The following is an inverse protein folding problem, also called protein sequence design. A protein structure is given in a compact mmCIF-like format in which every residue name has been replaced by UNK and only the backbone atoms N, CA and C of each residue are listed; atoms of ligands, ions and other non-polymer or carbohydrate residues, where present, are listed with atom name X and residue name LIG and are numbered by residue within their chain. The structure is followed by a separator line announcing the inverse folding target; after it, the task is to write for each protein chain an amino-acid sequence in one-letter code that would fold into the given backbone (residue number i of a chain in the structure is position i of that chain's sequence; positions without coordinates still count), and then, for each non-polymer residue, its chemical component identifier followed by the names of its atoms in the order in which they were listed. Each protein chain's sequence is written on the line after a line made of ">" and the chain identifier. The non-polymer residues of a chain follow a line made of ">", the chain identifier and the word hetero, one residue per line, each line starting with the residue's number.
data_IF_204281422285
#
_entry.id   IF_204281422285
#
_cell.length_a   1.000
_cell.length_b   1.000
_cell.length_c   1.000
_cell.angle_alpha   90.00
_cell.angle_beta   90.00
_cell.angle_gamma   90.00
#
_symmetry.space_group_name_H-M   'P 1'
#
loop_
_entity.id
_entity.type
_entity.pdbx_description
1 polymer ?
#
# COMPACT_ATOMS: atom_id res chain seq x y z
N UNK A 1 15.68 7.59 12.91
CA UNK A 1 14.63 6.52 12.48
C UNK A 1 13.12 6.35 12.69
N UNK A 2 12.39 5.99 12.08
CA UNK A 2 10.75 6.27 12.30
C UNK A 2 10.04 5.08 13.18
N UNK A 3 10.02 4.68 13.93
CA UNK A 3 9.82 4.22 15.05
C UNK A 3 7.61 3.86 15.10
N UNK A 4 7.62 2.52 14.30
CA UNK A 4 6.24 2.61 14.02
C UNK A 4 5.56 1.80 15.61
N UNK A 5 4.57 2.77 15.79
CA UNK A 5 4.14 2.07 17.26
C UNK A 5 2.72 2.63 17.01
N UNK A 6 1.86 2.74 15.63
CA UNK A 6 0.67 2.95 15.75
C UNK A 6 0.22 2.80 14.61
N UNK A 7 -0.33 1.65 14.32
CA UNK A 7 -1.16 0.99 13.06
C UNK A 7 -2.39 1.40 13.41
N UNK A 8 -3.20 2.13 11.97
CA UNK A 8 -4.40 2.44 11.70
C UNK A 8 -4.91 0.96 11.11
N UNK A 9 -6.64 0.47 11.41
CA UNK A 9 -6.90 -0.99 10.76
C UNK A 9 -8.67 -0.09 10.67
N UNK A 10 -9.20 0.33 9.42
CA UNK A 10 -10.06 0.40 9.03
C UNK A 10 -10.87 -0.67 8.89
N UNK A 11 -12.35 -0.20 9.67
CA UNK A 11 -13.05 -1.42 9.44
C UNK A 11 -14.47 -1.09 9.07
N UNK A 12 -14.75 -1.31 7.63
CA UNK A 12 -16.22 -1.48 7.01
C UNK A 12 -16.84 -2.24 7.29
N UNK A 13 -16.67 -3.75 8.30
CA UNK A 13 -17.14 -4.79 7.89
C UNK A 13 -17.48 -5.92 7.09
N UNK A 14 -16.82 -5.70 5.79
CA UNK A 14 -16.53 -6.49 4.89
C UNK A 14 -16.27 -7.79 5.14
N UNK A 15 -15.94 -8.82 4.45
CA UNK A 15 -15.51 -9.86 3.97
C UNK A 15 -14.28 -9.82 4.14
N UNK A 16 -13.66 -8.64 3.43
CA UNK A 16 -12.11 -8.53 3.12
C UNK A 16 -11.44 -8.66 4.64
N UNK A 17 -12.23 -7.78 5.29
CA UNK A 17 -11.62 -7.70 6.40
C UNK A 17 -10.63 -9.11 6.93
N UNK A 18 -11.22 -9.94 7.09
CA UNK A 18 -11.26 -11.41 8.03
C UNK A 18 -9.72 -11.66 6.83
N UNK A 19 -8.98 -11.28 5.59
CA UNK A 19 -8.09 -11.41 5.07
C UNK A 19 -6.99 -10.46 5.56
N UNK A 20 -7.23 -9.61 5.63
CA UNK A 20 -6.21 -8.55 6.23
C UNK A 20 -5.74 -8.88 7.54
N UNK A 21 -6.83 -8.74 8.44
CA UNK A 21 -6.25 -9.27 9.87
C UNK A 21 -5.60 -9.90 10.72
N UNK A 22 -5.26 -11.30 10.16
CA UNK A 22 -3.64 -11.79 10.08
C UNK A 22 -1.66 -10.76 9.76
N UNK A 23 -2.20 -9.90 9.04
CA UNK A 23 -0.95 -9.30 8.46
C UNK A 23 -1.06 -8.10 9.70
N UNK A 24 -2.60 -7.54 10.14
CA UNK A 24 -2.15 -6.76 11.00
C UNK A 24 -2.06 -7.03 12.15
N UNK A 25 -1.91 -8.18 12.81
CA UNK A 25 -1.92 -8.52 13.90
C UNK A 25 -0.45 -9.33 13.59
N UNK A 26 -0.15 -9.96 12.79
CA UNK A 26 1.35 -9.84 12.74
C UNK A 26 2.83 -8.67 12.79
N UNK A 27 2.03 -7.74 11.71
CA UNK A 27 2.64 -6.68 12.12
C UNK A 27 2.86 -5.62 13.50
N UNK A 28 1.87 -5.39 13.68
CA UNK A 28 1.53 -5.02 15.39
C UNK A 28 2.40 -5.98 16.27
N UNK A 29 2.59 -7.05 16.27
CA UNK A 29 3.68 -7.72 17.11
C UNK A 29 5.02 -7.94 16.88
N UNK A 30 5.46 -7.74 15.45
CA UNK A 30 6.82 -7.53 15.09
C UNK A 30 7.25 -6.01 15.13
N UNK A 31 6.31 -5.23 15.18
CA UNK A 31 6.69 -3.81 15.66
C UNK A 31 6.38 -3.50 16.96
N UNK A 32 6.05 -4.06 17.67
CA UNK A 32 5.38 -3.72 19.12
C UNK A 32 4.23 -2.57 18.97
N UNK A 33 3.39 -2.30 18.01
CA UNK A 33 2.70 -1.62 17.93
C UNK A 33 0.89 -1.50 18.37
N UNK A 34 0.41 -0.37 18.70
CA UNK A 34 -0.88 -0.10 18.93
C UNK A 34 -1.72 0.13 17.71
N UNK A 35 -2.87 -1.01 17.84
CA UNK A 35 -4.00 -0.88 16.52
C UNK A 35 -4.71 -0.30 16.99
N UNK A 36 -5.20 0.64 16.05
CA UNK A 36 -6.49 0.93 16.63
C UNK A 36 -7.47 0.99 15.13
N UNK A 37 -8.52 -0.23 15.99
CA UNK A 37 -9.73 -0.46 15.02
C UNK A 37 -10.51 0.69 14.51
N UNK A 38 -10.53 1.09 13.54
CA UNK A 38 -11.34 2.25 13.27
C UNK A 38 -12.93 2.19 12.08
N UNK A 39 -14.10 2.19 12.80
CA UNK A 39 -15.18 2.38 12.19
C UNK A 39 -15.34 3.83 11.40
N UNK A 40 -16.40 3.96 10.35
CA UNK A 40 -17.09 5.57 9.82
C UNK A 40 -18.59 5.34 9.40
N UNK A 41 -18.95 6.21 10.24
CA UNK A 41 -20.66 6.00 9.91
C UNK A 41 -20.65 7.10 9.29
N UNK A 42 -20.73 6.54 7.49
CA UNK A 42 -21.19 7.82 6.40
C UNK A 42 -22.68 8.42 6.83
N UNK A 43 -22.62 9.83 6.09
CA UNK A 43 -23.85 10.35 6.49
C UNK A 43 -24.94 9.87 5.62
N UNK A 44 -25.70 10.02 6.11
CA UNK A 44 -27.27 9.33 5.68
C UNK A 44 -27.97 10.45 5.37
N UNK A 45 -28.28 10.66 4.17
CA UNK A 45 -28.91 11.83 3.07
C UNK A 45 -30.28 11.62 2.98
N UNK A 46 -31.57 12.34 3.45
CA UNK A 46 -32.86 12.57 3.06
C UNK A 46 -32.88 13.57 2.64
N UNK A 47 -33.47 13.23 1.54
CA UNK A 47 -33.92 14.87 0.45
C UNK A 47 -33.09 15.91 0.60
N UNK A 48 -32.94 16.72 1.42
CA UNK A 48 -32.06 17.76 1.59
C UNK A 48 -30.80 18.16 2.08
N UNK A 49 -30.50 17.39 3.40
CA UNK A 49 -29.74 16.99 4.50
C UNK A 49 -29.67 15.84 4.82
N UNK A 50 -28.41 15.82 5.71
CA UNK A 50 -28.05 15.03 6.68
C UNK A 50 -28.92 14.81 7.85
N UNK A 51 -29.39 13.33 8.19
CA UNK A 51 -30.59 13.20 9.44
C UNK A 51 -29.72 12.92 10.28
N UNK A 52 -29.35 14.20 11.28
CA UNK A 52 -28.26 13.50 12.73
C UNK A 52 -29.11 12.72 13.19
N UNK A 53 -30.22 12.48 13.76
CA UNK A 53 -30.97 11.69 14.82
C UNK A 53 -30.58 10.53 14.58
N UNK A 54 -30.76 9.82 13.19
CA UNK A 54 -30.44 8.45 12.13
C UNK A 54 -28.92 8.01 13.09
N UNK A 55 -28.22 9.25 12.62
CA UNK A 55 -26.53 9.33 12.80
C UNK A 55 -26.03 8.85 14.11
N UNK A 56 -26.71 9.41 15.15
CA UNK A 56 -26.23 9.04 16.52
C UNK A 56 -26.79 7.40 17.32
N UNK A 57 -28.15 7.06 16.17
CA UNK A 57 -27.94 5.59 16.87
C UNK A 57 -26.97 4.62 15.86
N UNK A 58 -26.74 4.72 14.66
CA UNK A 58 -26.16 4.16 13.79
C UNK A 58 -24.55 4.28 14.50
N UNK A 59 -23.98 5.30 15.19
CA UNK A 59 -23.03 5.52 16.03
C UNK A 59 -22.70 4.49 16.99
N UNK A 60 -24.08 4.44 17.63
CA UNK A 60 -24.03 3.58 19.05
C UNK A 60 -23.49 2.04 18.62
N UNK A 61 -24.80 2.03 17.40
CA UNK A 61 -24.80 0.52 17.39
C UNK A 61 -23.27 0.01 16.55
N UNK A 62 -22.96 0.79 15.44
CA UNK A 62 -21.39 0.41 14.71
C UNK A 62 -20.65 0.17 16.21
N UNK A 63 -20.31 1.40 17.02
CA UNK A 63 -19.69 1.24 18.14
C UNK A 63 -19.51 -0.31 18.81
N UNK A 64 -21.13 -0.61 19.15
CA UNK A 64 -21.21 -2.02 19.85
C UNK A 64 -21.11 -3.39 18.69
N UNK A 65 -21.10 -2.89 17.54
CA UNK A 65 -20.38 -3.96 16.46
C UNK A 65 -18.93 -4.00 16.33
N UNK A 66 -18.23 -3.02 16.80
CA UNK A 66 -16.93 -2.71 16.06
C UNK A 66 -16.21 -3.26 17.69
N UNK A 67 -17.09 -3.23 18.97
CA UNK A 67 -16.47 -3.67 20.37
C UNK A 67 -16.16 -5.06 20.23
N UNK A 68 -16.98 -5.86 19.31
CA UNK A 68 -17.20 -7.22 19.21
C UNK A 68 -16.22 -7.63 18.45
N UNK A 69 -16.33 -7.11 17.08
CA UNK A 69 -15.23 -7.31 15.96
C UNK A 69 -14.03 -7.62 16.49
N UNK A 70 -13.26 -8.74 15.33
CA UNK A 70 -11.77 -8.91 15.61
C UNK A 70 -11.09 -9.40 17.45
N UNK A 71 -11.89 -9.74 17.71
CA UNK A 71 -11.81 -9.82 19.56
C UNK A 71 -10.64 -10.94 19.88
N UNK A 72 -10.55 -11.89 19.19
CA UNK A 72 -9.63 -12.71 19.31
C UNK A 72 -8.54 -12.88 18.48
N UNK A 73 -8.57 -12.51 16.99
CA UNK A 73 -7.66 -12.23 16.20
C UNK A 73 -6.72 -11.27 16.71
N UNK A 74 -7.09 -9.98 17.56
CA UNK A 74 -6.42 -9.14 18.21
C UNK A 74 -5.98 -9.38 19.16
N UNK A 75 -5.84 -10.65 20.34
CA UNK A 75 -5.72 -10.81 21.43
C UNK A 75 -4.32 -10.59 21.72
N UNK A 76 -4.29 -10.28 23.05
CA UNK A 76 -3.06 -9.95 23.06
C UNK A 76 -1.94 -9.02 22.23
N UNK A 77 -2.84 -8.31 21.77
CA UNK A 77 -2.35 -6.87 21.15
C UNK A 77 -2.65 -5.59 22.34
N UNK A 78 -2.30 -4.27 21.69
CA UNK A 78 -2.61 -3.23 22.23
C UNK A 78 -3.40 -2.53 21.57
N UNK A 79 -4.96 -2.39 21.89
CA UNK A 79 -5.97 -2.60 20.58
C UNK A 79 -6.61 -1.19 21.17
N UNK A 80 -6.88 -0.01 20.38
CA UNK A 80 -7.80 1.03 20.52
C UNK A 80 -9.25 0.74 19.78
N UNK A 81 -10.56 1.19 19.91
CA UNK A 81 -11.40 1.41 19.08
C UNK A 81 -12.08 2.71 18.81
N UNK A 82 -11.86 3.08 17.85
CA UNK A 82 -12.78 4.25 17.38
C UNK A 82 -13.87 4.30 16.50
N UNK A 83 -14.74 4.99 16.32
CA UNK A 83 -15.93 5.43 15.70
C UNK A 83 -15.84 6.76 15.40
N UNK A 84 -16.42 6.92 13.79
CA UNK A 84 -15.97 8.25 13.51
C UNK A 84 -17.02 8.67 12.47
N UNK A 85 -17.81 9.71 12.55
CA UNK A 85 -19.06 10.01 11.58
C UNK A 85 -18.80 11.32 10.52
N UNK A 86 -18.78 10.84 9.38
CA UNK A 86 -18.41 11.54 7.66
C UNK A 86 -18.35 10.74 6.74
N UNK A 87 -17.71 11.25 5.92
CA UNK A 87 -17.23 10.61 4.75
C UNK A 87 -15.59 9.64 5.25
N UNK A 88 -16.15 8.38 4.84
CA UNK A 88 -15.14 7.42 5.27
C UNK A 88 -13.63 7.94 4.84
N UNK A 89 -13.11 8.23 3.47
CA UNK A 89 -11.97 8.26 3.07
C UNK A 89 -11.20 9.58 3.77
N UNK A 90 -11.85 10.78 4.04
CA UNK A 90 -11.41 11.88 5.14
C UNK A 90 -11.14 11.79 6.54
N UNK A 91 -12.18 10.88 6.89
CA UNK A 91 -12.05 10.55 8.45
C UNK A 91 -10.91 9.61 8.93
N UNK A 92 -10.19 8.61 7.96
CA UNK A 92 -9.30 7.59 7.79
C UNK A 92 -7.88 8.53 7.89
N UNK A 93 -8.37 9.68 6.82
CA UNK A 93 -7.07 10.16 6.27
C UNK A 93 -6.83 11.60 7.46
N UNK A 94 -7.73 12.18 8.10
CA UNK A 94 -7.91 12.70 9.13
C UNK A 94 -7.06 12.28 10.47
N UNK A 95 -8.03 11.42 11.16
CA UNK A 95 -7.36 10.67 12.02
C UNK A 95 -6.20 10.05 11.67
N UNK A 96 -5.28 9.45 11.09
CA UNK A 96 -4.47 9.00 10.73
C UNK A 96 -3.01 10.17 11.08
N UNK A 97 -3.69 11.65 10.73
CA UNK A 97 -2.91 12.84 10.95
C UNK A 97 -3.42 13.16 12.68
N UNK A 98 -4.22 13.42 13.09
CA UNK A 98 -4.36 13.77 14.34
C UNK A 98 -4.36 12.64 15.63
N UNK A 99 -3.75 11.46 15.01
CA UNK A 99 -2.88 10.33 16.20
C UNK A 99 -1.64 9.72 16.00
N UNK A 100 -0.71 11.02 15.04
CA UNK A 100 0.15 10.21 14.70
C UNK A 100 0.18 8.74 14.32
N UNK A 101 -0.84 7.86 13.44
CA UNK A 101 -0.54 7.28 12.73
C UNK A 101 0.29 6.67 11.97
N UNK A 102 1.72 5.51 11.97
CA UNK A 102 2.50 5.69 11.16
C UNK A 102 2.62 4.46 10.10
N UNK A 103 1.13 3.66 10.52
CA UNK A 103 0.81 3.37 9.16
C UNK A 103 -0.41 2.40 8.73
N UNK A 104 -1.34 3.00 7.77
CA UNK A 104 -2.50 2.63 7.87
C UNK A 104 -2.56 1.63 7.14
N UNK A 105 -3.30 0.34 6.96
CA UNK A 105 -3.75 -1.18 6.89
C UNK A 105 -5.00 -1.15 6.13
N UNK A 106 -5.23 -1.49 5.60
CA UNK A 106 -6.21 -2.02 4.76
C UNK A 106 -6.49 -2.45 3.49
N UNK A 107 -7.77 -2.90 2.94
CA UNK A 107 -8.20 -3.86 2.27
C UNK A 107 -8.01 -3.33 1.05
N UNK A 108 -8.13 -3.67 -0.45
CA UNK A 108 -8.01 -2.83 -1.49
C UNK A 108 -9.69 -2.14 -1.92
N UNK A 109 -10.66 -3.64 -1.12
CA UNK A 109 -11.88 -3.41 -1.71
C UNK A 109 -12.69 -3.74 -0.32
N UNK A 110 -14.04 -3.10 -0.35
CA UNK A 110 -14.74 -3.14 0.87
C UNK A 110 -16.09 -3.83 0.04
N UNK A 111 -17.06 -3.40 0.19
CA UNK A 111 -18.27 -4.38 0.30
C UNK A 111 -18.70 -3.66 -1.59
N UNK A 112 -17.89 -3.38 -2.65
CA UNK A 112 -18.42 -1.93 -3.26
C UNK A 112 -18.74 -3.52 -4.52
N UNK A 113 -19.61 -3.63 -5.35
CA UNK A 113 -20.27 -4.27 -6.45
C UNK A 113 -19.31 -4.29 -7.62
N UNK A 114 -18.45 -3.42 -7.70
CA UNK A 114 -17.08 -4.06 -9.10
C UNK A 114 -16.09 -4.33 -8.37
N UNK A 115 -16.36 -5.72 -8.01
CA UNK A 115 -14.64 -6.54 -7.14
C UNK A 115 -13.69 -7.21 -8.19
N UNK A 116 -13.64 -6.78 -9.09
CA UNK A 116 -12.35 -7.06 -9.57
C UNK A 116 -11.25 -6.61 -10.38
N UNK A 117 -11.53 -5.22 -10.59
CA UNK A 117 -10.78 -4.76 -11.73
C UNK A 117 -10.61 -3.23 -10.86
N UNK A 118 -10.82 -2.75 -9.89
CA UNK A 118 -10.85 -1.27 -9.61
C UNK A 118 -10.54 -1.29 -7.93
N UNK A 119 -9.69 -0.47 -7.36
CA UNK A 119 -9.50 0.05 -5.88
C UNK A 119 -10.24 0.71 -5.40
N UNK A 120 -11.20 0.54 -4.59
CA UNK A 120 -12.43 1.30 -3.81
C UNK A 120 -12.38 2.70 -3.26
N UNK A 121 -13.09 3.32 -3.67
CA UNK A 121 -12.83 4.80 -3.37
C UNK A 121 -12.61 5.66 -2.18
N UNK A 122 -12.64 4.48 -1.55
CA UNK A 122 -11.83 4.92 0.18
C UNK A 122 -10.41 4.67 0.22
N UNK A 123 -10.24 3.63 -0.43
CA UNK A 123 -8.72 3.02 -0.83
C UNK A 123 -7.70 4.07 -1.27
N UNK A 124 -8.56 4.26 -2.51
CA UNK A 124 -7.81 4.75 -3.51
C UNK A 124 -7.66 6.46 -3.09
N UNK A 125 -9.19 7.13 -1.80
CA UNK A 125 -8.51 8.49 -1.30
C UNK A 125 -7.56 8.36 -0.19
N UNK A 126 -7.61 7.54 0.68
CA UNK A 126 -6.72 7.22 1.56
C UNK A 126 -5.01 6.98 0.83
N UNK A 127 -5.00 6.13 -0.13
CA UNK A 127 -3.91 6.67 -1.07
C UNK A 127 -3.42 7.49 -1.49
N UNK A 128 -4.13 8.24 -2.01
CA UNK A 128 -4.10 10.17 -2.07
C UNK A 128 -3.29 10.59 -1.16
N UNK A 129 -4.15 10.76 -0.09
CA UNK A 129 -4.22 11.83 0.85
C UNK A 129 -3.22 11.38 1.91
N UNK A 130 -3.28 10.21 2.28
CA UNK A 130 -2.66 10.05 3.35
C UNK A 130 -0.90 10.18 3.12
N UNK A 131 -0.64 11.19 4.95
CA UNK A 131 0.75 11.31 5.24
C UNK A 131 1.86 10.12 5.55
N UNK A 132 0.87 9.26 5.77
CA UNK A 132 1.68 7.92 6.41
C UNK A 132 1.75 7.06 5.33
N UNK A 133 2.68 5.82 5.43
CA UNK A 133 2.39 5.01 4.50
C UNK A 133 1.27 4.20 4.72
N UNK A 134 1.13 3.39 3.61
CA UNK A 134 -0.46 2.57 3.32
C UNK A 134 -0.21 1.33 3.09
N UNK A 135 -0.63 0.32 3.66
CA UNK A 135 -0.44 -1.23 3.35
C UNK A 135 -1.53 -1.68 2.61
N UNK A 136 -1.65 -2.33 1.46
CA UNK A 136 -2.88 -2.81 1.06
C UNK A 136 -2.83 -4.40 0.69
N UNK A 137 -3.79 -5.06 0.61
CA UNK A 137 -3.90 -6.12 0.15
C UNK A 137 -5.06 -6.31 -1.30
N UNK A 138 -4.47 -6.75 -2.32
CA UNK A 138 -5.57 -7.24 -3.71
C UNK A 138 -6.02 -8.63 -3.43
N UNK A 139 -7.06 -8.66 -3.81
CA UNK A 139 -7.80 -10.60 -3.54
C UNK A 139 -6.61 -11.69 -3.98
N UNK A 140 -5.77 -11.43 -4.79
CA UNK A 140 -4.19 -12.36 -5.49
C UNK A 140 -3.29 -12.40 -3.75
N UNK A 141 -3.17 -11.32 -3.31
CA UNK A 141 -2.70 -11.35 -2.29
C UNK A 141 -3.17 -12.24 -0.34
N UNK A 142 -4.71 -12.33 -0.52
CA UNK A 142 -5.25 -13.27 0.19
C UNK A 142 -4.89 -14.36 0.70
N UNK A 143 -3.86 -15.24 -0.44
CA UNK A 143 -3.68 -16.47 -0.93
C UNK A 143 -1.63 -16.30 -0.29
N UNK A 144 -1.48 -15.49 0.03
CA UNK A 144 -0.10 -15.40 0.37
C UNK A 144 -0.29 -16.09 1.85
N UNK A 145 0.96 -17.26 1.58
CA UNK A 145 0.77 -17.91 3.03
C UNK A 145 1.47 -17.31 4.39
N UNK A 146 2.55 -16.29 4.05
CA UNK A 146 3.42 -15.69 5.14
C UNK A 146 2.51 -14.24 5.37
N UNK A 147 2.66 -13.84 6.65
CA UNK A 147 1.96 -12.77 7.34
C UNK A 147 3.22 -11.71 7.48
N UNK A 148 4.02 -11.94 7.86
CA UNK A 148 5.10 -11.81 7.96
C UNK A 148 6.55 -11.75 6.90
N UNK A 149 6.79 -11.31 6.51
CA UNK A 149 7.42 -10.56 5.26
C UNK A 149 8.55 -11.03 5.51
N UNK A 150 9.56 -12.31 5.01
CA UNK A 150 11.14 -12.14 4.58
C UNK A 150 11.22 -11.99 3.14
N UNK A 151 11.05 -11.36 2.39
CA UNK A 151 11.64 -10.82 0.67
C UNK A 151 10.68 -9.57 0.69
N UNK A 152 11.33 -8.87 0.42
CA UNK A 152 10.72 -7.25 -0.10
C UNK A 152 11.05 -6.84 -1.13
N UNK A 153 10.80 -6.47 -2.39
CA UNK A 153 11.03 -5.60 -3.52
C UNK A 153 10.53 -3.87 -3.55
N UNK A 154 11.60 -3.18 -3.44
CA UNK A 154 11.12 -1.61 -3.71
C UNK A 154 11.49 -1.54 -4.93
N UNK A 155 10.27 -0.88 -5.39
CA UNK A 155 9.78 -0.44 -6.85
C UNK A 155 10.69 0.59 -7.14
N UNK A 156 11.54 1.12 -7.71
CA UNK A 156 12.11 2.97 -7.78
C UNK A 156 11.95 2.73 -9.40
N UNK A 157 11.50 4.70 -9.30
CA UNK A 157 11.15 4.89 -10.78
C UNK A 157 12.40 5.65 -11.44
N UNK A 158 13.80 5.52 -10.72
CA UNK A 158 14.75 6.23 -11.32
C UNK A 158 14.87 7.90 -10.75
N UNK A 159 14.05 8.55 -10.07
CA UNK A 159 13.63 9.90 -10.40
C UNK A 159 14.54 10.16 -8.70
N UNK A 160 15.42 11.41 -8.46
CA UNK A 160 15.60 11.78 -7.17
C UNK A 160 15.08 11.09 -6.15
N UNK A 161 14.01 11.09 -6.10
CA UNK A 161 12.86 10.63 -4.83
C UNK A 161 13.17 9.40 -4.61
N UNK A 162 13.63 8.38 -5.66
CA UNK A 162 13.71 7.16 -5.13
C UNK A 162 15.36 7.16 -4.10
N UNK A 163 15.89 8.28 -3.53
CA UNK A 163 17.01 7.56 -2.65
C UNK A 163 16.41 7.46 -1.27
N UNK A 164 15.18 8.96 -1.20
CA UNK A 164 14.10 8.39 0.27
C UNK A 164 13.92 7.36 0.37
N UNK A 165 13.21 6.68 -0.76
CA UNK A 165 12.37 5.25 -0.84
C UNK A 165 12.50 4.21 -0.31
N UNK A 166 14.60 4.30 -1.43
CA UNK A 166 15.27 3.11 -0.75
C UNK A 166 15.38 3.28 0.95
N UNK A 167 15.73 4.34 1.02
CA UNK A 167 16.06 4.53 2.55
C UNK A 167 15.09 4.28 3.84
N UNK A 168 13.83 4.67 2.97
CA UNK A 168 12.64 4.17 4.00
C UNK A 168 12.78 2.91 3.52
N UNK A 169 12.66 2.17 2.65
CA UNK A 169 12.68 0.43 2.32
C UNK A 169 13.31 -0.76 3.05
N UNK A 170 14.89 0.03 3.06
CA UNK A 170 16.02 -0.63 3.67
C UNK A 170 15.93 -0.47 5.43
N UNK A 171 15.45 0.73 5.93
CA UNK A 171 14.83 0.73 7.09
C UNK A 171 13.54 -0.22 7.37
N UNK A 172 12.40 0.16 6.64
CA UNK A 172 11.24 -0.62 7.05
C UNK A 172 11.39 -2.38 7.20
N UNK A 173 12.53 -3.04 6.00
CA UNK A 173 12.89 -4.17 5.75
C UNK A 173 13.41 -4.55 7.44
N UNK A 174 14.16 -4.11 7.68
CA UNK A 174 15.49 -3.79 9.55
C UNK A 174 14.20 -4.89 9.99
N UNK A 175 12.67 -4.03 9.99
CA UNK A 175 12.06 -4.20 11.42
C UNK A 175 11.65 -5.51 11.39
N UNK A 176 11.88 -6.51 10.09
CA UNK A 176 10.96 -7.55 9.71
C UNK A 176 12.13 -8.57 9.39
N UNK A 177 13.95 -8.26 9.49
CA UNK A 177 14.28 -9.15 9.13
C UNK A 177 14.64 -9.67 7.93
N UNK A 178 13.66 -8.86 6.76
CA UNK A 178 13.65 -9.32 5.39
C UNK A 178 14.75 -8.56 4.54
N UNK A 179 15.12 -9.96 3.54
CA UNK A 179 15.96 -9.43 2.56
C UNK A 179 14.73 -8.83 1.59
N UNK A 180 15.69 -7.48 1.25
CA UNK A 180 15.49 -6.10 0.45
C UNK A 180 15.76 -6.22 -1.13
N UNK A 181 15.16 -6.44 -2.07
CA UNK A 181 15.55 -6.41 -3.30
C UNK A 181 15.32 -4.53 -4.51
N UNK A 182 15.66 -4.57 -4.88
CA UNK A 182 15.31 -2.95 -5.62
C UNK A 182 15.25 -3.27 -6.99
N UNK A 183 13.98 -3.25 -7.64
CA UNK A 183 13.63 -3.58 -8.86
C UNK A 183 13.28 -2.03 -9.49
N UNK A 184 13.67 -1.97 -10.70
CA UNK A 184 13.42 -0.61 -11.67
C UNK A 184 13.15 -1.55 -12.66
N UNK A 185 12.13 -0.53 -13.54
CA UNK A 185 11.24 -1.08 -14.91
C UNK A 185 11.61 -0.30 -15.76
N UNK A 186 12.57 -0.17 -17.11
CA UNK A 186 11.82 0.75 -17.95
C UNK A 186 11.02 0.29 -18.98
N UNK A 187 10.37 1.05 -19.27
CA UNK A 187 8.65 0.81 -20.61
C UNK A 187 9.60 0.44 -21.97
N UNK A 188 8.86 -0.26 -22.50
CA UNK A 188 9.19 -0.81 -24.41
C UNK A 188 9.47 0.88 -24.68
N UNK A 189 10.10 1.01 -25.46
CA UNK A 189 10.05 1.79 -26.41
C UNK A 189 8.83 1.81 -27.85
N UNK A 190 7.45 2.30 -27.37
CA UNK A 190 6.64 1.91 -27.91
C UNK A 190 6.81 2.21 -29.20
N UNK A 191 7.61 3.10 -30.05
CA UNK A 191 7.04 3.81 -31.39
C UNK A 191 7.94 3.16 -31.89
N UNK A 192 9.03 1.83 -31.30
CA UNK A 192 10.08 0.96 -32.09
C UNK A 192 9.48 0.05 -32.76
N UNK A 193 8.20 -0.60 -32.98
CA UNK A 193 7.49 -1.68 -34.06
C UNK A 193 8.60 -1.65 -35.03
N UNK A 194 8.69 -0.64 -35.67
CA UNK A 194 9.79 -0.52 -37.41
C UNK A 194 11.31 -0.59 -36.76
N UNK A 195 11.82 -0.62 -35.66
CA UNK A 195 13.18 -0.72 -35.59
C UNK A 195 12.98 -1.77 -34.47
N UNK A 196 12.24 -2.79 -34.27
CA UNK A 196 12.05 -4.17 -33.30
C UNK A 196 13.36 -4.77 -33.33
N UNK A 197 14.38 -5.20 -33.88
CA UNK A 197 15.44 -5.61 -34.24
C UNK A 197 16.88 -4.94 -33.90
N UNK A 198 17.13 -3.87 -33.01
CA UNK A 198 18.18 -3.14 -32.35
C UNK A 198 18.18 -3.62 -31.02
N UNK A 199 18.48 -4.99 -30.68
CA UNK A 199 19.01 -5.30 -29.60
C UNK A 199 20.18 -4.63 -28.71
N UNK A 200 20.73 -4.16 -29.34
CA UNK A 200 21.99 -3.08 -29.10
C UNK A 200 21.61 -1.64 -28.22
N UNK A 201 20.20 -1.22 -28.73
CA UNK A 201 19.42 -0.06 -28.31
C UNK A 201 18.77 -0.24 -27.40
N UNK A 202 18.42 -1.35 -26.83
CA UNK A 202 17.46 -2.18 -26.06
C UNK A 202 18.64 -1.96 -24.65
N UNK A 203 19.54 -2.64 -24.65
CA UNK A 203 20.84 -3.09 -24.18
C UNK A 203 21.65 -1.94 -23.41
N UNK A 204 21.77 -1.13 -24.20
CA UNK A 204 21.95 0.33 -23.79
C UNK A 204 21.59 1.34 -23.00
N UNK A 205 20.22 1.21 -23.54
CA UNK A 205 18.63 1.74 -22.67
C UNK A 205 19.17 1.20 -21.05
N UNK A 206 19.48 -0.34 -21.29
CA UNK A 206 18.87 -0.68 -19.25
C UNK A 206 20.45 -0.55 -19.02
N UNK A 207 21.50 -0.37 -19.46
CA UNK A 207 22.70 -0.20 -18.82
C UNK A 207 22.98 1.47 -17.85
N UNK A 208 22.14 2.38 -19.00
CA UNK A 208 21.82 3.19 -18.66
C UNK A 208 21.04 3.59 -17.62
N UNK A 209 19.82 3.24 -17.62
CA UNK A 209 18.78 2.77 -15.94
C UNK A 209 19.65 2.09 -15.12
N UNK A 210 20.39 0.75 -15.50
CA UNK A 210 21.20 0.70 -14.55
C UNK A 210 22.15 1.39 -13.88
N UNK A 211 22.90 2.26 -14.34
CA UNK A 211 23.70 3.09 -13.98
C UNK A 211 23.58 4.02 -12.87
N UNK A 212 22.18 5.06 -13.75
CA UNK A 212 21.24 5.82 -13.05
C UNK A 212 20.67 5.22 -11.32
N UNK A 213 19.97 3.73 -11.32
CA UNK A 213 19.93 3.51 -10.04
C UNK A 213 20.61 3.12 -9.37
N UNK A 214 21.73 2.71 -9.92
CA UNK A 214 23.00 2.66 -9.25
C UNK A 214 23.49 3.97 -8.09
N UNK A 215 23.36 4.43 -8.92
CA UNK A 215 24.04 6.16 -8.45
C UNK A 215 22.76 6.65 -7.41
N UNK A 216 21.98 6.46 -7.44
CA UNK A 216 20.65 6.62 -6.39
C UNK A 216 20.76 6.08 -5.24
N UNK A 217 20.98 4.68 -5.76
CA UNK A 217 21.78 3.43 -4.36
C UNK A 217 22.89 4.09 -3.69
N UNK A 218 23.60 4.16 -3.83
CA UNK A 218 24.73 4.77 -3.45
C UNK A 218 24.69 5.85 -2.81
N UNK A 219 23.93 7.30 -3.03
CA UNK A 219 23.10 8.16 -2.40
C UNK A 219 21.89 7.73 -1.82
N UNK A 220 21.39 6.95 -1.58
CA UNK A 220 20.92 6.37 -0.22
C UNK A 220 21.84 5.67 0.29
N UNK A 221 23.08 4.81 0.13
CA UNK A 221 23.54 4.44 1.25
C UNK A 221 23.10 3.02 1.72
N UNK A 222 22.02 2.38 0.19
CA UNK A 222 21.43 1.38 1.07
C UNK A 222 22.11 -0.01 -0.08
N UNK A 223 22.98 -0.87 0.73
CA UNK A 223 22.98 -2.66 0.18
C UNK A 223 22.00 -3.07 -0.22
N UNK A 224 21.51 -3.02 -1.14
CA UNK A 224 20.44 -3.88 -1.54
C UNK A 224 20.82 -4.79 -3.27
N UNK A 225 20.15 -5.89 -3.73
CA UNK A 225 20.53 -5.97 -5.00
C UNK A 225 19.32 -5.79 -5.70
N UNK A 226 20.08 -5.33 -7.03
CA UNK A 226 18.65 -4.33 -8.23
C UNK A 226 18.97 -5.20 -9.25
N UNK A 227 17.80 -5.30 -9.33
CA UNK A 227 17.03 -5.71 -10.56
C UNK A 227 16.86 -4.72 -11.67
N UNK A 228 17.12 -4.72 -13.00
CA UNK A 228 16.37 -3.63 -14.26
C UNK A 228 15.69 -4.94 -15.15
N UNK A 229 14.02 -4.45 -15.01
CA UNK A 229 13.17 -5.43 -16.04
C UNK A 229 13.05 -4.27 -17.07
N UNK A 230 12.74 -4.60 -18.33
CA UNK A 230 12.41 -4.33 -19.15
C UNK A 230 10.54 -4.67 -19.90
N UNK A 231 9.50 -3.58 -19.67
CA UNK A 231 8.42 -4.29 -20.03
C UNK A 231 7.01 -3.00 -19.89
N UNK A 232 6.47 -3.71 -20.04
CA UNK A 232 4.99 -3.09 -19.31
C UNK A 232 4.91 -2.84 -17.93
N UNK A 233 5.16 -1.67 -17.13
CA UNK A 233 5.42 -1.83 -16.06
C UNK A 233 4.69 -2.49 -14.48
N UNK A 234 3.04 -2.57 -15.10
CA UNK A 234 2.50 -3.01 -14.14
C UNK A 234 2.96 -4.65 -14.26
N UNK A 235 2.95 -5.35 -15.63
CA UNK A 235 3.02 -6.63 -15.63
C UNK A 235 4.61 -6.96 -15.46
N UNK A 236 5.53 -6.58 -15.82
CA UNK A 236 6.98 -6.44 -15.16
C UNK A 236 7.31 -6.27 -13.76
N UNK A 237 6.10 -5.77 -13.03
CA UNK A 237 6.61 -5.27 -11.37
C UNK A 237 5.80 -6.51 -11.09
N UNK A 238 4.77 -7.36 -11.56
CA UNK A 238 3.87 -8.55 -10.99
C UNK A 238 4.58 -9.77 -11.30
N UNK A 239 5.54 -9.76 -12.46
CA UNK A 239 6.24 -11.19 -13.37
C UNK A 239 7.60 -11.17 -11.81
N UNK A 240 8.25 -10.05 -11.97
CA UNK A 240 9.56 -10.23 -10.99
C UNK A 240 9.10 -10.43 -9.58
N UNK A 241 7.82 -9.81 -9.02
CA UNK A 241 7.41 -10.17 -8.08
C UNK A 241 7.16 -12.07 -7.77
N UNK A 242 6.60 -12.06 -8.25
CA UNK A 242 6.08 -13.93 -8.93
C UNK A 242 7.43 -14.74 -8.52
N UNK A 243 8.48 -14.06 -9.79
CA UNK A 243 9.51 -15.14 -9.64
C UNK A 243 10.22 -15.06 -8.55
N UNK A 244 10.26 -13.51 -7.74
CA UNK A 244 11.09 -13.30 -6.69
C UNK A 244 10.30 -14.37 -5.55
N UNK A 245 9.27 -14.46 -5.30
CA UNK A 245 8.78 -15.09 -4.28
C UNK A 245 8.84 -13.93 -3.37
N UNK A 246 8.28 -13.16 -3.73
CA UNK A 246 8.23 -11.39 -2.79
C UNK A 246 7.25 -11.61 -2.11
N UNK A 247 6.71 -11.45 -0.77
CA UNK A 247 6.08 -11.34 0.52
C UNK A 247 5.47 -10.01 0.06
N UNK A 248 6.09 -8.98 0.37
CA UNK A 248 5.95 -7.64 -0.23
C UNK A 248 6.48 -6.40 -1.17
N UNK A 249 5.54 -5.80 -2.02
CA UNK A 249 6.26 -4.54 -2.25
C UNK A 249 6.08 -3.49 -1.77
N UNK A 250 6.89 -2.50 -1.87
CA UNK A 250 7.42 -1.06 -1.55
C UNK A 250 7.23 -0.16 -3.16
N UNK A 251 6.26 0.55 -3.21
CA UNK A 251 6.23 1.76 -4.12
C UNK A 251 6.01 3.27 -3.44
N UNK A 252 6.84 4.07 -4.01
CA UNK A 252 6.59 5.33 -4.15
C UNK A 252 5.19 5.90 -4.64
N UNK A 253 4.31 6.79 -3.91
CA UNK A 253 2.72 7.31 -4.53
C UNK A 253 3.43 8.23 -5.53
N UNK A 254 4.72 8.99 -5.69
CA UNK A 254 4.85 9.63 -6.96
C UNK A 254 4.54 11.37 -6.10
N UNK A 255 4.95 12.24 -6.99
CA UNK A 255 3.91 13.75 -6.71
C UNK A 255 2.96 13.73 -7.58
N UNK A 256 2.06 14.26 -6.45
CA UNK A 256 0.83 13.95 -6.90
C UNK A 256 0.22 15.27 -7.41
N UNK A 257 1.30 16.17 -7.72
CA UNK A 257 1.62 17.44 -7.98
C UNK A 257 1.78 18.03 -9.48
N UNK A 258 2.20 16.93 -10.30
CA UNK A 258 3.11 17.30 -11.32
C UNK A 258 2.43 16.43 -12.63
N UNK A 259 1.14 16.61 -13.29
CA UNK A 259 0.79 16.54 -14.62
C UNK A 259 0.17 15.40 -14.44
N UNK A 260 -1.82 15.51 -14.64
CA UNK A 260 -2.62 14.93 -14.63
C UNK A 260 -2.45 13.66 -15.77
N UNK A 261 -2.27 12.49 -15.24
CA UNK A 261 -2.79 11.41 -15.78
C UNK A 261 -2.02 9.95 -15.79
N UNK A 262 -0.20 9.99 -15.84
CA UNK A 262 0.21 8.55 -16.44
C UNK A 262 1.17 8.34 -15.15
N UNK A 263 1.04 9.00 -14.25
CA UNK A 263 1.64 8.14 -12.93
C UNK A 263 0.62 7.76 -11.74
N UNK A 264 -0.28 8.21 -12.03
CA UNK A 264 -1.63 7.56 -11.51
C UNK A 264 -1.66 6.18 -11.82
N UNK A 265 -2.11 5.46 -12.95
CA UNK A 265 -2.07 4.58 -13.66
C UNK A 265 -0.98 3.80 -13.17
N UNK A 266 0.15 3.97 -12.80
CA UNK A 266 1.06 2.65 -12.41
C UNK A 266 0.92 1.91 -11.04
N UNK A 267 0.84 2.60 -10.32
CA UNK A 267 0.80 2.56 -8.91
C UNK A 267 -0.23 1.85 -8.17
N UNK A 268 -1.50 2.43 -9.00
CA UNK A 268 -2.63 1.79 -8.91
C UNK A 268 -2.61 -0.08 -9.49
N UNK A 269 -2.36 0.39 -11.12
CA UNK A 269 -2.59 -1.32 -11.75
C UNK A 269 -1.06 -2.27 -10.85
N UNK A 270 -0.09 -1.64 -10.49
CA UNK A 270 0.86 -2.16 -9.12
C UNK A 270 0.06 -2.73 -8.22
N UNK A 271 -0.56 -2.03 -7.60
CA UNK A 271 -1.23 -2.61 -6.10
C UNK A 271 -2.45 -3.40 -6.55
N UNK A 272 -3.10 -3.31 -8.08
CA UNK A 272 -3.94 -5.00 -8.27
C UNK A 272 -3.92 -5.63 -8.81
N UNK A 273 -2.73 -5.60 -9.53
CA UNK A 273 -2.10 -6.98 -9.99
C UNK A 273 -0.81 -7.64 -9.77
N UNK A 274 -0.42 -6.38 -8.42
CA UNK A 274 0.47 -7.37 -7.26
C UNK A 274 0.09 -8.89 -6.42
N UNK A 275 1.09 -10.01 -6.85
CA UNK A 275 0.82 -11.02 -6.52
C UNK A 275 0.77 -11.23 -5.13
N UNK A 276 1.54 -10.11 -3.93
CA UNK A 276 1.55 -9.97 -2.57
C UNK A 276 0.71 -8.52 -2.66
N UNK A 277 0.66 -8.31 -0.55
CA UNK A 277 0.69 -7.34 -0.42
C UNK A 277 1.66 -6.10 -0.94
N UNK A 278 1.14 -4.67 -0.73
CA UNK A 278 1.81 -3.71 -1.56
C UNK A 278 1.92 -2.15 -0.30
N UNK A 279 3.10 -1.68 -0.10
CA UNK A 279 2.77 -0.51 0.95
C UNK A 279 3.56 0.27 -0.01
N UNK A 280 2.52 1.19 0.09
CA UNK A 280 2.95 2.78 -0.88
C UNK A 280 3.67 3.97 0.05
N UNK A 281 4.30 4.57 -0.38
CA UNK A 281 4.95 5.62 0.71
C UNK A 281 5.19 6.97 0.18
#
# INVERSE_FOLDING_TARGET
>A
MTNYRHILFPIDFSPQINAAIPYVAAFARQLDAKVTLMSVVPPIWAGRGPIPEYAADLEISTRARLDRTLTAEVHGLSVERAVRSGEPGEQIVRFAQENAVDLVMMPTHGYGVFRSLLIGSVTAKVLHDAHCPVWTAAHAAEQHARHIPKTMICCVDGTPKSVELMRWAAAFSGYFGATLQLLHVTPPIADWAAFAGDRKLQEEEREMARARIEALRSRAGVEAPMKVAVGPIVAAVAECASEEGADLLIIGRGLLGATLGRLRTHAHGIIQHSPCPVVSV
#
